data_IF_756797136251
#
_entry.id   IF_756797136251
#
_cell.length_a   1.000
_cell.length_b   1.000
_cell.length_c   1.000
_cell.angle_alpha   90.00
_cell.angle_beta   90.00
_cell.angle_gamma   90.00
#
_symmetry.space_group_name_H-M   'P 1'
#
loop_
_entity.id
_entity.type
_entity.pdbx_description
1 polymer ?
2 polymer ?
3 non-polymer ?
4 water ?
#
# COMPACT_ATOMS: atom_id res chain seq x y z
N UNK A 11 -3.00 -11.40 36.24
CA UNK A 11 -4.24 -10.64 36.14
C UNK A 11 -4.87 -10.75 34.75
N UNK A 12 -6.04 -10.14 34.58
CA UNK A 12 -6.72 -10.16 33.30
C UNK A 12 -6.10 -9.27 32.24
N UNK A 13 -6.39 -9.55 30.97
CA UNK A 13 -5.79 -8.83 29.84
C UNK A 13 -6.43 -7.46 29.64
N UNK A 14 -5.72 -6.51 29.06
CA UNK A 14 -6.30 -5.21 28.75
C UNK A 14 -7.40 -5.35 27.70
N UNK A 15 -8.33 -4.41 27.68
CA UNK A 15 -9.50 -4.52 26.81
C UNK A 15 -9.76 -3.21 26.11
N UNK A 16 -10.24 -3.27 24.88
CA UNK A 16 -10.59 -2.08 24.13
C UNK A 16 -11.80 -2.41 23.30
N UNK A 17 -12.83 -1.55 23.38
CA UNK A 17 -14.14 -1.81 22.78
C UNK A 17 -14.62 -3.24 22.96
N UNK A 18 -14.53 -3.75 24.19
CA UNK A 18 -15.03 -5.08 24.45
C UNK A 18 -14.16 -6.18 23.88
N UNK A 19 -13.03 -5.82 23.25
CA UNK A 19 -12.13 -6.83 22.76
C UNK A 19 -10.83 -6.93 23.54
N UNK A 20 -10.44 -8.16 23.83
CA UNK A 20 -9.15 -8.48 24.45
C UNK A 20 -8.04 -7.90 23.62
N UNK A 21 -7.12 -7.21 24.27
CA UNK A 21 -5.97 -6.65 23.61
C UNK A 21 -4.79 -6.93 24.53
N UNK A 22 -4.26 -8.14 24.43
CA UNK A 22 -3.42 -8.69 25.46
C UNK A 22 -1.92 -8.44 25.25
N UNK A 23 -1.49 -7.22 25.54
CA UNK A 23 -0.14 -6.79 25.22
C UNK A 23 0.56 -6.28 26.46
N UNK A 24 -0.10 -6.33 27.60
CA UNK A 24 0.53 -5.95 28.86
C UNK A 24 1.36 -7.08 29.44
N UNK A 25 2.22 -6.79 30.42
CA UNK A 25 2.43 -5.48 31.05
C UNK A 25 3.35 -4.55 30.27
N UNK A 26 4.02 -5.01 29.21
CA UNK A 26 4.94 -4.12 28.55
C UNK A 26 4.24 -2.91 27.93
N UNK A 27 3.15 -3.15 27.23
CA UNK A 27 2.44 -2.09 26.53
C UNK A 27 1.10 -1.80 27.22
N UNK A 28 0.87 -0.55 27.58
CA UNK A 28 -0.31 -0.17 28.35
C UNK A 28 -0.94 1.08 27.76
N UNK A 29 -1.93 1.61 28.46
CA UNK A 29 -2.66 2.81 28.02
C UNK A 29 -3.10 2.75 26.58
N UNK A 30 -3.86 1.73 26.23
CA UNK A 30 -4.34 1.56 24.87
C UNK A 30 -5.45 2.55 24.53
N UNK A 31 -5.35 3.18 23.36
CA UNK A 31 -6.47 3.93 22.76
C UNK A 31 -6.73 3.46 21.32
N UNK A 32 -7.98 3.10 21.06
CA UNK A 32 -8.45 2.74 19.73
C UNK A 32 -8.09 3.82 18.72
N UNK A 33 -7.58 3.38 17.58
CA UNK A 33 -7.35 4.29 16.47
C UNK A 33 -8.35 3.95 15.37
N UNK A 34 -8.31 2.71 14.91
CA UNK A 34 -9.15 2.32 13.81
C UNK A 34 -9.13 0.85 13.57
N UNK A 35 -9.90 0.45 12.57
CA UNK A 35 -10.00 -0.92 12.17
C UNK A 35 -9.77 -0.86 10.69
N UNK A 36 -8.91 -1.75 10.20
CA UNK A 36 -8.88 -2.00 8.78
C UNK A 36 -9.87 -3.11 8.61
N UNK A 37 -9.85 -3.75 7.44
CA UNK A 37 -10.68 -4.93 7.22
C UNK A 37 -10.12 -6.14 7.99
N UNK A 38 -8.87 -6.06 8.40
CA UNK A 38 -8.20 -7.24 8.92
C UNK A 38 -7.73 -7.13 10.37
N UNK A 39 -7.56 -5.90 10.85
CA UNK A 39 -7.05 -5.75 12.18
C UNK A 39 -7.58 -4.54 12.91
N UNK A 40 -7.63 -4.65 14.23
CA UNK A 40 -7.88 -3.49 15.07
C UNK A 40 -6.56 -2.84 15.52
N UNK A 41 -6.45 -1.53 15.28
CA UNK A 41 -5.22 -0.82 15.60
C UNK A 41 -5.42 0.12 16.78
N UNK A 42 -4.50 0.07 17.75
CA UNK A 42 -4.48 1.01 18.89
C UNK A 42 -3.16 1.74 19.03
N UNK A 43 -3.20 2.92 19.62
CA UNK A 43 -2.00 3.55 20.16
C UNK A 43 -1.72 2.94 21.55
N UNK A 44 -0.47 2.95 21.96
CA UNK A 44 -0.11 2.38 23.26
C UNK A 44 1.16 3.02 23.78
N UNK A 45 1.46 2.71 25.03
CA UNK A 45 2.71 3.16 25.60
C UNK A 45 3.59 1.97 25.91
N UNK A 46 4.83 2.04 25.43
CA UNK A 46 5.79 0.96 25.65
C UNK A 46 6.52 1.28 26.93
N UNK A 47 6.24 0.57 28.00
CA UNK A 47 6.86 0.91 29.26
C UNK A 47 8.34 0.54 29.32
N UNK A 48 8.77 -0.35 28.45
CA UNK A 48 10.16 -0.78 28.44
C UNK A 48 11.06 0.25 27.76
N UNK A 49 10.66 0.76 26.60
CA UNK A 49 11.46 1.71 25.86
C UNK A 49 11.03 3.16 26.04
N UNK A 50 9.99 3.40 26.84
CA UNK A 50 9.43 4.74 27.08
C UNK A 50 9.09 5.46 25.80
N UNK A 51 8.28 4.85 24.93
CA UNK A 51 7.84 5.48 23.70
C UNK A 51 6.38 5.12 23.43
N UNK A 52 5.72 5.96 22.63
CA UNK A 52 4.40 5.66 22.12
C UNK A 52 4.55 4.77 20.89
N UNK A 53 3.69 3.76 20.79
CA UNK A 53 3.70 2.87 19.65
C UNK A 53 2.30 2.67 19.12
N UNK A 54 2.21 2.09 17.93
CA UNK A 54 0.96 1.55 17.42
C UNK A 54 1.06 0.06 17.54
N UNK A 55 -0.07 -0.56 17.81
CA UNK A 55 -0.16 -2.00 17.88
C UNK A 55 -1.37 -2.44 17.08
N UNK A 56 -1.17 -3.43 16.23
CA UNK A 56 -2.19 -3.89 15.35
C UNK A 56 -2.56 -5.30 15.80
N UNK A 57 -3.82 -5.52 16.18
CA UNK A 57 -4.24 -6.86 16.54
C UNK A 57 -4.81 -7.63 15.34
N UNK A 58 -4.31 -8.84 15.11
CA UNK A 58 -4.75 -9.63 13.97
C UNK A 58 -5.13 -11.00 14.44
N UNK A 59 -6.27 -11.50 13.96
CA UNK A 59 -6.75 -12.82 14.35
C UNK A 59 -7.07 -13.58 13.09
N UNK A 60 -6.04 -14.11 12.43
CA UNK A 60 -6.26 -14.54 11.06
C UNK A 60 -6.38 -16.03 10.91
N UNK A 61 -6.46 -16.78 11.99
CA UNK A 61 -6.23 -18.23 11.85
C UNK A 61 -7.38 -19.08 11.34
N UNK A 62 -8.59 -18.54 11.39
CA UNK A 62 -9.75 -19.27 10.89
C UNK A 62 -9.81 -19.30 9.37
N UNK A 63 -9.00 -18.50 8.68
CA UNK A 63 -9.09 -18.47 7.22
C UNK A 63 -7.79 -18.37 6.44
N UNK A 64 -7.74 -19.11 5.34
CA UNK A 64 -6.51 -19.22 4.61
C UNK A 64 -6.01 -17.86 4.10
N UNK A 65 -6.92 -17.05 3.56
CA UNK A 65 -6.50 -15.79 2.96
C UNK A 65 -5.93 -14.81 4.00
N UNK A 66 -6.46 -14.87 5.21
CA UNK A 66 -6.04 -13.94 6.25
C UNK A 66 -4.64 -14.31 6.68
N UNK A 67 -4.40 -15.60 6.81
CA UNK A 67 -3.11 -16.13 7.22
C UNK A 67 -2.05 -15.76 6.19
N UNK A 68 -2.47 -15.74 4.93
CA UNK A 68 -1.60 -15.41 3.80
C UNK A 68 -1.15 -13.98 3.93
N UNK A 69 -2.13 -13.10 4.06
CA UNK A 69 -1.87 -11.69 4.28
C UNK A 69 -0.95 -11.42 5.47
N UNK A 70 -1.21 -12.10 6.58
CA UNK A 70 -0.42 -11.89 7.79
C UNK A 70 1.03 -12.33 7.61
N UNK A 71 1.23 -13.50 7.04
CA UNK A 71 2.55 -14.02 6.79
C UNK A 71 3.31 -13.06 5.87
N UNK A 72 2.67 -12.57 4.81
CA UNK A 72 3.40 -11.75 3.85
C UNK A 72 3.81 -10.42 4.41
N UNK A 73 2.90 -9.80 5.14
CA UNK A 73 3.16 -8.53 5.77
C UNK A 73 4.34 -8.66 6.72
N UNK A 74 4.33 -9.71 7.54
CA UNK A 74 5.39 -9.86 8.53
C UNK A 74 6.75 -10.10 7.88
N UNK A 75 6.78 -11.06 6.95
CA UNK A 75 8.01 -11.42 6.28
C UNK A 75 8.57 -10.23 5.50
N UNK A 76 7.70 -9.51 4.83
CA UNK A 76 8.16 -8.36 4.06
C UNK A 76 8.65 -7.19 4.93
N UNK A 77 7.86 -6.76 5.90
CA UNK A 77 8.25 -5.63 6.74
C UNK A 77 9.49 -5.91 7.58
N UNK A 78 9.68 -7.17 7.97
CA UNK A 78 10.89 -7.53 8.70
C UNK A 78 12.13 -7.53 7.79
N UNK A 79 11.92 -7.75 6.50
CA UNK A 79 13.05 -7.84 5.56
C UNK A 79 13.42 -6.47 5.04
N UNK A 80 12.45 -5.57 4.99
CA UNK A 80 12.71 -4.21 4.53
C UNK A 80 13.14 -3.31 5.69
N UNK A 81 14.12 -2.47 5.43
CA UNK A 81 14.41 -1.40 6.35
C UNK A 81 14.64 -0.19 5.48
N UNK A 82 13.75 0.77 5.63
CA UNK A 82 13.78 1.96 4.81
C UNK A 82 12.91 3.02 5.46
N UNK A 83 13.37 4.26 5.36
CA UNK A 83 12.80 5.41 6.02
C UNK A 83 11.32 5.62 5.70
N UNK A 84 10.93 5.26 4.50
CA UNK A 84 9.58 5.52 4.03
C UNK A 84 8.65 4.29 4.04
N UNK A 85 9.06 3.29 4.80
CA UNK A 85 8.28 2.06 4.94
C UNK A 85 8.17 1.78 6.41
N UNK A 86 6.96 1.54 6.90
CA UNK A 86 6.74 1.34 8.33
C UNK A 86 7.58 0.11 8.75
N UNK A 87 8.20 0.14 9.92
CA UNK A 87 8.90 -1.05 10.34
C UNK A 87 8.00 -1.87 11.25
N UNK A 88 8.47 -3.05 11.66
CA UNK A 88 7.91 -3.80 12.75
C UNK A 88 8.93 -3.79 13.88
N UNK A 89 8.52 -3.30 15.04
CA UNK A 89 9.35 -3.21 16.22
C UNK A 89 9.30 -4.47 17.05
N UNK A 90 8.13 -5.07 17.17
CA UNK A 90 7.93 -6.22 18.07
C UNK A 90 6.70 -7.00 17.63
N UNK A 91 6.63 -8.29 17.97
CA UNK A 91 5.44 -9.09 17.68
C UNK A 91 5.10 -9.93 18.89
N UNK A 92 3.87 -9.80 19.36
CA UNK A 92 3.46 -10.51 20.55
C UNK A 92 2.55 -11.66 20.14
N UNK A 93 2.85 -12.86 20.60
CA UNK A 93 1.94 -13.98 20.46
C UNK A 93 2.25 -15.01 21.52
N UNK A 94 1.31 -15.91 21.74
CA UNK A 94 1.41 -16.95 22.77
C UNK A 94 2.66 -17.83 22.68
N UNK A 95 3.06 -18.42 23.81
CA UNK A 95 4.25 -19.28 23.77
C UNK A 95 4.10 -20.62 23.02
N UNK A 96 2.89 -21.16 22.93
CA UNK A 96 2.68 -22.40 22.17
C UNK A 96 1.76 -22.18 20.99
N UNK A 97 1.88 -23.00 19.96
CA UNK A 97 1.11 -22.76 18.74
C UNK A 97 -0.38 -22.96 19.00
N UNK A 98 -0.74 -23.95 19.81
CA UNK A 98 -2.16 -24.19 20.13
C UNK A 98 -2.79 -22.99 20.82
N UNK A 99 -2.00 -22.26 21.61
CA UNK A 99 -2.52 -21.12 22.34
C UNK A 99 -2.58 -19.86 21.51
N UNK A 100 -1.82 -19.82 20.42
CA UNK A 100 -1.80 -18.62 19.60
C UNK A 100 -3.10 -18.47 18.82
N UNK A 101 -3.93 -17.50 19.21
CA UNK A 101 -5.14 -17.20 18.44
C UNK A 101 -5.07 -15.80 17.83
N UNK A 102 -4.27 -14.93 18.41
CA UNK A 102 -4.11 -13.61 17.85
C UNK A 102 -2.63 -13.30 17.73
N UNK A 103 -2.32 -12.30 16.94
CA UNK A 103 -0.96 -11.86 16.79
C UNK A 103 -0.97 -10.35 16.94
N UNK A 104 -0.07 -9.78 17.74
CA UNK A 104 -0.01 -8.34 17.80
C UNK A 104 1.26 -7.81 17.17
N UNK A 105 1.10 -6.95 16.17
CA UNK A 105 2.25 -6.31 15.55
C UNK A 105 2.46 -4.88 16.07
N UNK A 106 3.65 -4.61 16.60
CA UNK A 106 4.00 -3.29 17.15
C UNK A 106 4.83 -2.48 16.20
N UNK A 107 4.41 -1.24 15.95
CA UNK A 107 5.10 -0.38 15.03
C UNK A 107 5.24 1.01 15.60
N UNK A 108 6.05 1.83 14.95
CA UNK A 108 6.09 3.24 15.30
C UNK A 108 4.70 3.85 15.17
N UNK A 109 4.36 4.75 16.07
CA UNK A 109 3.06 5.38 16.05
C UNK A 109 3.11 6.59 15.11
N UNK A 110 2.35 6.56 14.04
CA UNK A 110 2.28 7.72 13.15
C UNK A 110 1.04 8.53 13.53
N UNK A 111 0.94 9.77 13.06
CA UNK A 111 -0.12 10.63 13.52
C UNK A 111 -1.45 10.45 12.80
N UNK A 112 -1.39 10.07 11.53
CA UNK A 112 -2.61 9.89 10.78
C UNK A 112 -2.26 9.18 9.47
N UNK A 113 -3.26 8.93 8.62
CA UNK A 113 -2.97 8.48 7.27
C UNK A 113 -3.47 9.48 6.24
N UNK A 114 -3.04 9.32 4.99
CA UNK A 114 -3.37 10.30 4.00
C UNK A 114 -4.87 10.30 3.70
N UNK A 115 -5.53 9.17 3.86
CA UNK A 115 -6.99 9.17 3.70
C UNK A 115 -7.66 10.08 4.73
N UNK A 116 -7.26 9.99 5.98
CA UNK A 116 -7.89 10.80 7.02
C UNK A 116 -7.58 12.28 6.85
N UNK A 117 -6.34 12.57 6.49
CA UNK A 117 -5.90 13.94 6.32
C UNK A 117 -6.76 14.65 5.29
N UNK A 118 -7.02 13.96 4.19
CA UNK A 118 -7.72 14.56 3.05
C UNK A 118 -9.21 14.77 3.30
N UNK A 119 -9.76 14.08 4.29
CA UNK A 119 -11.13 14.38 4.70
C UNK A 119 -11.21 15.76 5.31
N UNK A 120 -10.11 16.21 5.89
CA UNK A 120 -10.12 17.41 6.71
C UNK A 120 -9.48 18.63 6.07
N UNK A 121 -8.63 18.49 5.05
CA UNK A 121 -7.97 19.67 4.50
C UNK A 121 -7.37 19.54 3.10
N UNK A 122 -7.09 20.70 2.50
CA UNK A 122 -6.47 20.76 1.19
C UNK A 122 -4.97 20.96 1.32
N UNK A 123 -4.21 20.26 0.51
CA UNK A 123 -2.76 20.27 0.61
C UNK A 123 -2.15 21.32 -0.28
N UNK A 124 -1.17 22.06 0.24
CA UNK A 124 -0.41 22.98 -0.56
C UNK A 124 0.42 22.17 -1.55
N UNK A 125 0.77 22.78 -2.68
CA UNK A 125 1.55 22.11 -3.71
C UNK A 125 2.87 21.56 -3.17
N UNK A 126 3.47 22.30 -2.23
CA UNK A 126 4.71 21.88 -1.62
C UNK A 126 4.55 20.55 -0.90
N UNK A 127 3.49 20.44 -0.10
CA UNK A 127 3.23 19.22 0.65
C UNK A 127 3.00 18.04 -0.29
N UNK A 128 2.16 18.27 -1.29
CA UNK A 128 1.84 17.26 -2.28
C UNK A 128 3.13 16.73 -2.90
N UNK A 129 3.95 17.66 -3.40
CA UNK A 129 5.24 17.33 -3.97
C UNK A 129 6.08 16.46 -3.06
N UNK A 130 6.28 16.90 -1.82
CA UNK A 130 7.07 16.17 -0.84
C UNK A 130 6.50 14.79 -0.55
N UNK A 131 5.18 14.75 -0.38
CA UNK A 131 4.48 13.49 -0.15
C UNK A 131 4.73 12.56 -1.33
N UNK A 132 4.55 13.07 -2.55
CA UNK A 132 4.77 12.26 -3.74
C UNK A 132 6.19 11.75 -3.78
N UNK A 133 7.15 12.62 -3.50
CA UNK A 133 8.54 12.18 -3.53
C UNK A 133 8.77 10.99 -2.59
N UNK A 134 8.28 11.12 -1.36
CA UNK A 134 8.50 10.07 -0.37
C UNK A 134 7.87 8.76 -0.76
N UNK A 135 6.69 8.83 -1.37
CA UNK A 135 6.02 7.62 -1.84
C UNK A 135 6.89 6.91 -2.87
N UNK A 136 7.39 7.68 -3.83
CA UNK A 136 8.19 7.09 -4.91
C UNK A 136 9.54 6.62 -4.41
N UNK A 137 10.06 7.30 -3.40
CA UNK A 137 11.32 6.89 -2.80
C UNK A 137 11.14 5.53 -2.12
N UNK A 138 10.05 5.35 -1.39
CA UNK A 138 9.78 4.05 -0.79
C UNK A 138 9.60 2.99 -1.83
N UNK A 139 8.85 3.34 -2.87
CA UNK A 139 8.48 2.43 -3.93
C UNK A 139 9.70 1.96 -4.74
N UNK A 140 10.63 2.86 -4.97
CA UNK A 140 11.86 2.50 -5.66
C UNK A 140 12.53 1.41 -4.87
N UNK A 141 12.53 1.56 -3.56
CA UNK A 141 13.20 0.61 -2.72
C UNK A 141 12.50 -0.74 -2.86
N UNK A 142 11.18 -0.71 -2.77
CA UNK A 142 10.36 -1.92 -2.86
C UNK A 142 10.55 -2.60 -4.21
N UNK A 143 10.52 -1.80 -5.27
CA UNK A 143 10.69 -2.33 -6.60
C UNK A 143 12.08 -2.91 -6.84
N UNK A 144 13.09 -2.35 -6.17
CA UNK A 144 14.44 -2.85 -6.34
C UNK A 144 14.52 -4.31 -5.89
N UNK A 145 13.68 -4.69 -4.91
CA UNK A 145 13.67 -6.09 -4.46
C UNK A 145 12.74 -6.95 -5.32
N UNK A 146 12.30 -6.40 -6.44
CA UNK A 146 11.31 -7.02 -7.31
C UNK A 146 10.04 -7.41 -6.55
N UNK A 147 9.64 -6.59 -5.59
CA UNK A 147 8.38 -6.81 -4.88
C UNK A 147 7.39 -5.75 -5.33
N UNK A 148 6.15 -6.14 -5.51
CA UNK A 148 5.08 -5.20 -5.82
C UNK A 148 4.18 -5.04 -4.62
N UNK A 149 3.82 -3.81 -4.28
CA UNK A 149 2.92 -3.58 -3.14
C UNK A 149 1.51 -4.04 -3.47
N UNK A 150 1.00 -3.60 -4.63
CA UNK A 150 -0.32 -4.01 -5.15
C UNK A 150 -1.56 -3.51 -4.41
N UNK A 151 -1.40 -2.67 -3.41
CA UNK A 151 -2.57 -2.08 -2.77
C UNK A 151 -2.23 -0.68 -2.25
N UNK A 152 -1.45 0.09 -2.99
CA UNK A 152 -1.19 1.44 -2.56
C UNK A 152 -2.47 2.24 -2.65
N UNK A 153 -2.75 3.03 -1.61
CA UNK A 153 -3.96 3.87 -1.52
C UNK A 153 -3.76 4.84 -0.35
N UNK A 154 -4.54 5.94 -0.31
CA UNK A 154 -4.30 6.93 0.73
C UNK A 154 -4.31 6.38 2.15
N UNK A 155 -5.15 5.41 2.46
CA UNK A 155 -5.17 4.91 3.82
C UNK A 155 -3.96 4.04 4.19
N UNK A 156 -3.08 3.76 3.21
CA UNK A 156 -1.87 2.95 3.42
C UNK A 156 -0.64 3.81 3.52
N UNK A 157 -0.88 5.11 3.52
CA UNK A 157 0.20 6.10 3.60
C UNK A 157 0.12 6.85 4.92
N UNK A 158 0.99 6.49 5.86
CA UNK A 158 0.97 7.03 7.23
C UNK A 158 1.78 8.30 7.29
N UNK A 159 1.31 9.29 8.04
CA UNK A 159 1.97 10.59 8.08
C UNK A 159 2.10 11.08 9.49
N UNK A 160 3.07 11.94 9.73
CA UNK A 160 2.99 12.75 10.92
C UNK A 160 3.13 14.22 10.63
N UNK A 161 3.14 15.04 11.68
CA UNK A 161 2.91 16.45 11.50
C UNK A 161 4.06 17.17 10.79
N UNK A 162 5.22 16.51 10.76
CA UNK A 162 6.41 17.00 10.09
C UNK A 162 6.47 16.57 8.62
N UNK A 163 5.40 15.93 8.15
CA UNK A 163 5.29 15.44 6.77
C UNK A 163 6.14 14.21 6.46
N UNK A 164 6.67 13.55 7.50
CA UNK A 164 7.24 12.24 7.29
C UNK A 164 6.13 11.30 6.80
N UNK A 165 6.43 10.47 5.81
CA UNK A 165 5.46 9.54 5.24
C UNK A 165 6.03 8.13 5.28
N UNK A 166 5.21 7.16 5.64
CA UNK A 166 5.62 5.76 5.54
C UNK A 166 4.52 4.90 4.93
N UNK A 167 4.90 4.04 3.99
CA UNK A 167 4.00 3.11 3.35
C UNK A 167 3.80 1.98 4.34
N UNK A 168 2.57 1.51 4.48
CA UNK A 168 2.26 0.37 5.34
C UNK A 168 1.40 -0.63 4.60
N UNK A 169 1.08 -1.73 5.27
CA UNK A 169 0.06 -2.65 4.78
C UNK A 169 0.49 -3.45 3.53
N UNK A 170 1.45 -4.35 3.71
CA UNK A 170 1.98 -5.20 2.64
C UNK A 170 1.33 -6.59 2.58
N UNK A 171 0.12 -6.72 3.13
CA UNK A 171 -0.55 -8.01 3.19
C UNK A 171 -0.87 -8.57 1.81
N UNK A 172 -0.89 -7.71 0.79
CA UNK A 172 -1.17 -8.17 -0.55
C UNK A 172 0.06 -8.16 -1.42
N UNK A 173 1.22 -7.87 -0.85
CA UNK A 173 2.43 -7.77 -1.66
C UNK A 173 2.74 -9.14 -2.28
N UNK A 174 3.43 -9.14 -3.41
CA UNK A 174 4.01 -10.38 -3.94
C UNK A 174 5.19 -10.12 -4.87
N UNK A 175 5.93 -11.17 -5.16
CA UNK A 175 7.09 -11.06 -6.03
C UNK A 175 6.57 -10.86 -7.44
N UNK A 176 7.23 -9.98 -8.19
CA UNK A 176 6.82 -9.65 -9.55
C UNK A 176 6.93 -10.84 -10.46
N UNK A 177 5.78 -11.33 -10.95
CA UNK A 177 5.77 -12.45 -11.89
C UNK A 177 4.75 -12.24 -13.00
N UNK A 178 5.23 -12.00 -14.22
CA UNK A 178 4.46 -11.89 -15.45
C UNK A 178 3.53 -13.07 -15.75
N UNK A 179 3.40 -14.05 -14.86
CA UNK A 179 2.72 -15.29 -15.22
C UNK A 179 1.62 -15.79 -14.26
N UNK A 180 1.45 -15.18 -13.09
CA UNK A 180 0.45 -15.69 -12.15
C UNK A 180 -0.99 -15.41 -12.58
N UNK A 181 -1.92 -16.22 -12.07
CA UNK A 181 -3.33 -16.05 -12.42
C UNK A 181 -4.04 -15.10 -11.48
N UNK A 182 -5.00 -14.35 -12.02
CA UNK A 182 -5.64 -13.25 -11.32
C UNK A 182 -6.92 -13.60 -10.56
N UNK A 183 -7.29 -14.89 -10.51
CA UNK A 183 -8.65 -15.26 -10.10
C UNK A 183 -8.87 -15.18 -8.59
N UNK A 184 -7.84 -15.49 -7.81
CA UNK A 184 -7.81 -15.01 -6.44
C UNK A 184 -7.69 -13.50 -6.56
N UNK A 185 -7.37 -12.78 -5.50
CA UNK A 185 -7.12 -11.33 -5.65
C UNK A 185 -8.17 -10.58 -6.51
N UNK A 186 -9.41 -10.99 -6.42
CA UNK A 186 -10.50 -10.27 -7.06
C UNK A 186 -11.72 -10.73 -6.31
N UNK A 187 -11.85 -12.05 -6.21
CA UNK A 187 -12.75 -12.63 -5.23
C UNK A 187 -12.33 -12.19 -3.81
N UNK A 188 -11.04 -12.01 -3.55
CA UNK A 188 -10.68 -11.52 -2.20
C UNK A 188 -10.86 -10.03 -1.95
N UNK A 189 -11.44 -9.75 -0.79
CA UNK A 189 -11.92 -8.44 -0.43
C UNK A 189 -10.82 -7.45 -0.19
N UNK A 190 -11.02 -6.25 -0.73
CA UNK A 190 -10.24 -5.08 -0.36
C UNK A 190 -11.21 -3.93 -0.12
N UNK A 191 -10.80 -2.96 0.68
CA UNK A 191 -11.65 -1.86 1.08
C UNK A 191 -12.18 -1.01 -0.10
N UNK A 192 -11.37 -0.80 -1.14
CA UNK A 192 -11.80 0.14 -2.19
C UNK A 192 -11.85 -0.34 -3.65
N UNK A 193 -10.69 -0.51 -4.30
CA UNK A 193 -10.53 -0.80 -5.76
C UNK A 193 -10.34 0.42 -6.69
N UNK A 194 -10.54 1.61 -6.15
CA UNK A 194 -10.41 2.82 -6.93
C UNK A 194 -8.99 3.09 -7.40
N UNK A 195 -8.03 2.30 -6.95
CA UNK A 195 -6.61 2.55 -7.19
C UNK A 195 -5.97 1.43 -8.01
N UNK A 196 -6.80 0.52 -8.52
CA UNK A 196 -6.29 -0.64 -9.26
C UNK A 196 -6.05 -0.34 -10.74
N UNK A 197 -4.89 -0.76 -11.23
CA UNK A 197 -4.55 -0.59 -12.63
C UNK A 197 -5.52 -1.36 -13.49
N UNK A 198 -5.80 -0.85 -14.70
CA UNK A 198 -6.75 -1.49 -15.61
C UNK A 198 -6.34 -2.90 -16.04
N UNK A 199 -5.05 -3.18 -16.17
CA UNK A 199 -4.63 -4.52 -16.59
C UNK A 199 -4.98 -5.61 -15.58
N UNK A 200 -5.13 -5.24 -14.32
CA UNK A 200 -5.49 -6.21 -13.29
C UNK A 200 -6.88 -6.76 -13.58
N UNK A 201 -7.75 -5.88 -14.07
CA UNK A 201 -9.14 -6.20 -14.30
C UNK A 201 -9.35 -6.91 -15.63
N UNK A 202 -8.52 -6.60 -16.61
CA UNK A 202 -8.74 -7.14 -17.94
C UNK A 202 -7.62 -8.00 -18.52
N UNK A 203 -6.57 -8.27 -17.74
CA UNK A 203 -5.66 -9.35 -18.11
C UNK A 203 -6.03 -10.61 -17.33
N UNK A 204 -5.58 -11.75 -17.82
CA UNK A 204 -5.87 -13.01 -17.17
C UNK A 204 -4.63 -13.52 -16.43
N UNK A 205 -3.49 -12.90 -16.71
CA UNK A 205 -2.24 -13.39 -16.15
C UNK A 205 -1.30 -12.30 -15.60
N UNK A 206 -0.76 -12.57 -14.42
CA UNK A 206 0.41 -11.85 -13.92
C UNK A 206 0.26 -10.50 -13.24
N UNK A 207 1.34 -10.09 -12.56
CA UNK A 207 1.44 -8.77 -11.94
C UNK A 207 2.82 -8.16 -12.20
N UNK A 208 2.82 -6.88 -12.58
CA UNK A 208 4.03 -6.18 -13.02
C UNK A 208 4.19 -4.91 -12.20
N UNK A 209 5.39 -4.33 -12.24
CA UNK A 209 5.70 -3.17 -11.42
C UNK A 209 4.85 -1.97 -11.77
N UNK A 210 4.29 -2.00 -12.97
CA UNK A 210 3.48 -0.92 -13.46
C UNK A 210 2.19 -0.75 -12.67
N UNK A 211 1.70 -1.80 -12.01
CA UNK A 211 0.45 -1.65 -11.26
C UNK A 211 0.60 -0.69 -10.08
N UNK A 212 1.79 -0.66 -9.48
CA UNK A 212 2.02 0.22 -8.35
C UNK A 212 2.06 1.67 -8.80
N UNK A 213 2.67 1.91 -9.95
CA UNK A 213 2.79 3.26 -10.51
C UNK A 213 1.42 3.88 -10.77
N UNK A 214 0.53 3.09 -11.36
CA UNK A 214 -0.85 3.52 -11.58
C UNK A 214 -1.52 3.97 -10.27
N UNK A 215 -1.28 3.22 -9.20
CA UNK A 215 -1.85 3.55 -7.92
C UNK A 215 -1.29 4.87 -7.43
N UNK A 216 -0.01 5.09 -7.67
CA UNK A 216 0.60 6.35 -7.28
C UNK A 216 -0.04 7.49 -8.04
N UNK A 217 -0.27 7.29 -9.32
CA UNK A 217 -0.98 8.29 -10.10
C UNK A 217 -2.34 8.59 -9.51
N UNK A 218 -3.08 7.56 -9.12
CA UNK A 218 -4.41 7.78 -8.58
C UNK A 218 -4.33 8.59 -7.30
N UNK A 219 -3.26 8.38 -6.56
CA UNK A 219 -3.04 9.05 -5.29
C UNK A 219 -2.69 10.52 -5.50
N UNK A 220 -1.80 10.78 -6.45
CA UNK A 220 -1.47 12.15 -6.80
C UNK A 220 -2.71 12.94 -7.21
N UNK A 221 -3.52 12.37 -8.10
CA UNK A 221 -4.78 13.01 -8.50
C UNK A 221 -5.59 13.37 -7.27
N UNK A 222 -5.68 12.42 -6.34
CA UNK A 222 -6.49 12.59 -5.15
C UNK A 222 -5.94 13.70 -4.25
N UNK A 223 -4.63 13.84 -4.20
CA UNK A 223 -4.05 14.92 -3.41
C UNK A 223 -4.37 16.26 -4.02
N UNK A 224 -4.50 16.30 -5.34
CA UNK A 224 -4.70 17.56 -6.04
C UNK A 224 -6.12 18.08 -5.87
N UNK A 225 -7.09 17.17 -5.74
CA UNK A 225 -8.48 17.57 -5.78
C UNK A 225 -9.28 17.17 -4.56
N UNK A 226 -8.66 16.42 -3.64
CA UNK A 226 -9.38 15.83 -2.50
C UNK A 226 -10.53 14.88 -2.85
N UNK A 227 -10.59 14.42 -4.08
CA UNK A 227 -11.54 13.35 -4.39
C UNK A 227 -10.85 12.28 -5.22
N UNK A 228 -11.30 11.03 -5.07
CA UNK A 228 -10.70 9.94 -5.85
C UNK A 228 -10.98 10.17 -7.33
N UNK A 229 -10.01 9.91 -8.20
CA UNK A 229 -10.20 10.21 -9.61
C UNK A 229 -11.03 9.15 -10.35
N UNK A 230 -10.85 7.89 -9.99
CA UNK A 230 -11.58 6.78 -10.63
C UNK A 230 -12.44 6.04 -9.63
N UNK A 231 -13.51 6.67 -9.14
CA UNK A 231 -14.36 5.92 -8.21
C UNK A 231 -15.18 4.89 -8.98
N UNK A 232 -16.23 4.33 -8.39
CA UNK A 232 -16.98 3.30 -9.10
C UNK A 232 -17.33 2.19 -8.14
N UNK A 233 -18.42 1.49 -8.42
CA UNK A 233 -19.00 0.59 -7.45
C UNK A 233 -18.61 -0.86 -7.66
N UNK A 234 -18.62 -1.28 -8.91
CA UNK A 234 -18.26 -2.65 -9.24
C UNK A 234 -17.24 -2.54 -10.35
N UNK A 235 -16.90 -3.68 -10.96
CA UNK A 235 -15.78 -3.73 -11.89
C UNK A 235 -16.03 -3.03 -13.22
N UNK A 236 -17.19 -3.25 -13.82
CA UNK A 236 -17.52 -2.60 -15.09
C UNK A 236 -17.72 -1.10 -14.94
N UNK A 237 -18.45 -0.72 -13.90
CA UNK A 237 -18.63 0.67 -13.52
C UNK A 237 -17.27 1.33 -13.36
N UNK A 238 -16.41 0.74 -12.55
CA UNK A 238 -15.06 1.23 -12.31
C UNK A 238 -14.32 1.53 -13.60
N UNK A 239 -14.35 0.58 -14.52
CA UNK A 239 -13.72 0.72 -15.82
C UNK A 239 -14.25 1.91 -16.60
N UNK A 240 -15.57 2.07 -16.61
CA UNK A 240 -16.19 3.23 -17.26
C UNK A 240 -15.62 4.58 -16.80
N UNK A 241 -15.39 4.73 -15.50
CA UNK A 241 -14.83 5.98 -14.99
C UNK A 241 -13.45 6.25 -15.59
N UNK A 242 -12.65 5.19 -15.73
CA UNK A 242 -11.32 5.34 -16.30
C UNK A 242 -11.37 5.74 -17.77
N UNK A 243 -12.28 5.12 -18.51
CA UNK A 243 -12.45 5.42 -19.90
C UNK A 243 -12.97 6.84 -20.08
N UNK A 244 -13.90 7.26 -19.22
CA UNK A 244 -14.50 8.56 -19.38
C UNK A 244 -13.54 9.72 -19.20
N UNK A 245 -12.32 9.42 -18.77
CA UNK A 245 -11.33 10.45 -18.54
C UNK A 245 -10.15 10.29 -19.47
N UNK A 246 -9.64 9.05 -19.56
CA UNK A 246 -8.51 8.77 -20.43
C UNK A 246 -8.96 8.65 -21.89
N UNK A 247 -10.25 8.37 -22.06
CA UNK A 247 -10.80 8.20 -23.39
C UNK A 247 -10.67 6.77 -23.83
N UNK A 248 -11.53 6.37 -24.78
CA UNK A 248 -11.48 5.04 -25.37
C UNK A 248 -10.06 4.66 -25.79
N UNK A 249 -9.72 3.36 -25.65
CA UNK A 249 -8.33 2.92 -25.84
C UNK A 249 -7.93 2.92 -27.31
N UNK A 250 -6.69 3.33 -27.60
CA UNK A 250 -6.18 3.31 -28.97
C UNK A 250 -6.07 1.86 -29.43
N UNK A 251 -5.95 1.65 -30.74
CA UNK A 251 -5.81 0.30 -31.25
C UNK A 251 -4.53 -0.29 -30.72
N UNK A 252 -3.51 0.55 -30.60
CA UNK A 252 -2.24 0.12 -30.05
C UNK A 252 -2.42 -0.27 -28.59
N UNK A 253 -3.30 0.42 -27.90
CA UNK A 253 -3.61 0.07 -26.52
C UNK A 253 -4.22 -1.32 -26.45
N UNK A 254 -5.12 -1.66 -27.38
CA UNK A 254 -5.73 -2.99 -27.40
C UNK A 254 -4.74 -4.06 -27.90
N UNK A 255 -3.56 -3.61 -28.33
CA UNK A 255 -2.44 -4.49 -28.66
C UNK A 255 -1.56 -4.84 -27.47
N UNK A 256 -2.03 -5.74 -26.62
CA UNK A 256 -1.27 -6.13 -25.45
C UNK A 256 -1.76 -7.38 -24.71
N UNK A 257 -1.39 -7.46 -23.44
CA UNK A 257 -1.74 -8.58 -22.58
C UNK A 257 -3.22 -8.66 -22.34
N UNK A 258 -3.94 -7.62 -22.76
CA UNK A 258 -5.40 -7.62 -22.67
C UNK A 258 -5.99 -8.91 -23.20
N UNK A 259 -6.65 -9.61 -22.29
CA UNK A 259 -7.29 -10.86 -22.58
C UNK A 259 -8.46 -10.61 -23.53
N UNK A 260 -8.71 -11.51 -24.48
CA UNK A 260 -9.90 -11.36 -25.30
C UNK A 260 -11.10 -11.90 -24.56
N UNK A 261 -12.25 -11.25 -24.77
CA UNK A 261 -13.44 -11.24 -23.92
C UNK A 261 -13.32 -10.01 -23.04
N UNK A 262 -12.24 -9.28 -23.26
CA UNK A 262 -12.08 -7.95 -22.69
C UNK A 262 -11.88 -6.95 -23.81
N UNK A 263 -11.04 -7.29 -24.77
CA UNK A 263 -10.86 -6.44 -25.95
C UNK A 263 -12.13 -6.43 -26.78
N UNK A 264 -12.86 -7.54 -26.78
CA UNK A 264 -14.16 -7.57 -27.41
C UNK A 264 -15.14 -6.73 -26.60
N UNK A 265 -15.05 -6.81 -25.29
CA UNK A 265 -15.87 -5.98 -24.44
C UNK A 265 -15.54 -4.50 -24.70
N UNK A 266 -14.26 -4.24 -24.91
CA UNK A 266 -13.82 -2.87 -25.11
C UNK A 266 -14.34 -2.29 -26.40
N UNK A 267 -14.17 -3.03 -27.49
CA UNK A 267 -14.68 -2.63 -28.79
C UNK A 267 -16.20 -2.50 -28.78
N UNK A 268 -16.83 -3.27 -27.90
CA UNK A 268 -18.27 -3.20 -27.69
C UNK A 268 -18.72 -1.82 -27.20
N UNK A 269 -17.82 -1.13 -26.52
CA UNK A 269 -18.18 0.12 -25.86
C UNK A 269 -18.26 1.32 -26.80
N UNK A 270 -19.31 2.13 -26.63
CA UNK A 270 -19.49 3.42 -27.30
C UNK A 270 -18.27 4.29 -27.05
N UNK A 271 -17.76 4.94 -28.09
CA UNK A 271 -16.51 5.70 -27.98
C UNK A 271 -16.60 6.86 -26.99
N UNK A 272 -15.48 7.17 -26.34
CA UNK A 272 -15.40 8.24 -25.34
C UNK A 272 -14.21 9.16 -25.61
N UNK A 273 -14.34 10.42 -25.25
CA UNK A 273 -13.30 11.39 -25.52
C UNK A 273 -12.45 11.65 -24.29
N UNK A 274 -11.14 11.76 -24.50
CA UNK A 274 -10.21 12.12 -23.44
C UNK A 274 -10.55 13.49 -22.89
N UNK A 275 -10.39 13.67 -21.59
CA UNK A 275 -10.59 14.95 -20.96
C UNK A 275 -9.21 15.46 -20.56
N UNK A 276 -8.83 16.66 -21.02
CA UNK A 276 -7.51 17.26 -20.74
C UNK A 276 -7.30 17.40 -19.24
N UNK A 277 -6.08 17.13 -18.78
CA UNK A 277 -5.80 17.15 -17.36
C UNK A 277 -6.08 18.48 -16.71
N UNK A 278 -5.74 19.56 -17.39
CA UNK A 278 -5.86 20.89 -16.81
C UNK A 278 -7.32 21.28 -16.63
N UNK A 279 -8.20 20.61 -17.36
CA UNK A 279 -9.63 20.80 -17.18
C UNK A 279 -10.13 20.16 -15.89
N UNK A 280 -9.63 18.97 -15.59
CA UNK A 280 -9.99 18.28 -14.36
C UNK A 280 -9.36 18.93 -13.14
N UNK A 281 -8.09 19.31 -13.27
CA UNK A 281 -7.38 19.98 -12.18
C UNK A 281 -6.91 21.33 -12.65
N UNK A 282 -7.79 22.34 -12.59
CA UNK A 282 -7.42 23.72 -12.99
C UNK A 282 -6.31 24.34 -12.14
N UNK A 283 -6.36 24.13 -10.82
CA UNK A 283 -5.42 24.78 -9.93
C UNK A 283 -4.17 23.98 -9.67
N UNK A 284 -3.81 23.12 -10.61
CA UNK A 284 -2.69 22.21 -10.39
C UNK A 284 -1.46 22.68 -11.13
N UNK A 285 -0.32 22.64 -10.45
CA UNK A 285 0.98 22.83 -11.07
C UNK A 285 1.05 21.99 -12.34
N UNK A 286 1.43 22.62 -13.43
CA UNK A 286 1.53 22.01 -14.74
C UNK A 286 2.56 20.88 -14.79
N UNK A 287 3.65 21.02 -14.03
CA UNK A 287 4.66 19.98 -13.98
C UNK A 287 4.06 18.71 -13.37
N UNK A 288 3.11 18.89 -12.46
CA UNK A 288 2.45 17.79 -11.79
C UNK A 288 1.48 17.05 -12.71
N UNK A 289 0.79 17.78 -13.57
CA UNK A 289 -0.17 17.17 -14.48
C UNK A 289 0.55 16.36 -15.56
N UNK A 290 1.66 16.88 -16.05
CA UNK A 290 2.60 16.07 -16.80
C UNK A 290 3.10 15.15 -15.71
N UNK A 291 3.46 13.92 -16.02
CA UNK A 291 3.80 12.89 -15.00
C UNK A 291 2.58 12.33 -14.28
N UNK A 292 1.54 13.12 -14.13
CA UNK A 292 0.29 12.52 -13.74
C UNK A 292 -0.17 11.78 -14.97
N UNK A 293 -0.03 12.45 -16.11
CA UNK A 293 -0.34 11.84 -17.38
C UNK A 293 0.54 10.62 -17.62
N UNK A 294 1.82 10.76 -17.32
CA UNK A 294 2.77 9.68 -17.53
C UNK A 294 2.52 8.50 -16.59
N UNK A 295 1.87 8.78 -15.48
CA UNK A 295 1.62 7.73 -14.52
C UNK A 295 0.33 7.02 -14.83
N UNK A 296 -0.71 7.78 -15.16
CA UNK A 296 -1.99 7.17 -15.48
C UNK A 296 -2.15 6.92 -16.97
N UNK A 297 -1.24 6.16 -17.58
CA UNK A 297 -1.46 5.76 -18.96
C UNK A 297 -2.05 4.37 -19.00
N UNK A 298 -3.05 4.19 -19.87
CA UNK A 298 -3.79 2.94 -19.94
C UNK A 298 -2.89 1.74 -20.21
N UNK A 299 -1.85 1.93 -21.00
CA UNK A 299 -1.00 0.79 -21.36
C UNK A 299 0.27 0.68 -20.52
N UNK A 300 0.44 -0.46 -19.85
CA UNK A 300 1.47 -0.66 -18.83
C UNK A 300 2.87 -0.44 -19.37
N UNK A 301 3.10 -0.83 -20.62
CA UNK A 301 4.42 -0.75 -21.24
C UNK A 301 4.97 0.67 -21.42
N UNK A 302 4.10 1.62 -21.69
CA UNK A 302 4.54 3.00 -21.86
C UNK A 302 4.45 3.76 -20.56
N UNK A 303 3.78 3.16 -19.58
CA UNK A 303 3.60 3.81 -18.30
C UNK A 303 4.98 4.06 -17.69
N UNK A 304 5.18 5.26 -17.16
CA UNK A 304 6.45 5.65 -16.58
C UNK A 304 6.92 4.69 -15.49
N UNK A 305 8.23 4.43 -15.42
CA UNK A 305 8.80 3.61 -14.36
C UNK A 305 9.18 4.46 -13.15
N UNK A 306 9.36 3.81 -11.99
CA UNK A 306 9.60 4.51 -10.73
C UNK A 306 10.85 5.40 -10.71
N UNK A 307 11.94 4.91 -11.31
CA UNK A 307 13.18 5.65 -11.37
C UNK A 307 13.02 6.91 -12.21
N UNK A 308 12.41 6.71 -13.38
CA UNK A 308 12.10 7.79 -14.27
C UNK A 308 11.23 8.82 -13.56
N UNK A 309 10.19 8.36 -12.87
CA UNK A 309 9.25 9.26 -12.20
C UNK A 309 9.95 10.10 -11.15
N UNK A 310 10.88 9.49 -10.43
CA UNK A 310 11.65 10.23 -9.46
C UNK A 310 12.42 11.32 -10.19
N UNK A 311 12.89 10.97 -11.39
CA UNK A 311 13.68 11.87 -12.22
C UNK A 311 12.87 12.84 -13.11
N UNK A 312 11.59 13.01 -12.83
CA UNK A 312 10.76 14.01 -13.53
C UNK A 312 10.87 15.40 -12.91
N UNK A 313 10.78 16.45 -13.74
CA UNK A 313 10.91 17.86 -13.32
C UNK A 313 10.15 18.26 -12.07
N UNK A 314 9.00 17.63 -11.81
CA UNK A 314 8.16 18.02 -10.68
C UNK A 314 8.86 17.82 -9.36
N UNK A 315 9.79 16.87 -9.34
CA UNK A 315 10.44 16.47 -8.10
C UNK A 315 11.87 16.95 -8.03
N UNK A 316 12.28 17.72 -9.04
CA UNK A 316 13.67 18.14 -9.24
C UNK A 316 14.34 18.61 -7.96
N UNK A 317 13.58 19.36 -7.18
CA UNK A 317 14.02 19.87 -5.90
C UNK A 317 14.35 18.77 -4.87
N UNK A 318 13.87 17.55 -5.10
CA UNK A 318 14.12 16.45 -4.17
C UNK A 318 14.98 15.32 -4.70
N UNK A 319 14.95 15.10 -6.01
CA UNK A 319 15.63 13.96 -6.59
C UNK A 319 17.10 13.94 -6.18
N UNK A 320 17.54 12.77 -5.72
CA UNK A 320 18.85 12.60 -5.12
C UNK A 320 19.24 11.13 -5.11
N UNK A 321 19.61 10.58 -6.28
CA UNK A 321 19.92 9.17 -6.46
C UNK A 321 20.89 8.61 -5.42
N UNK A 322 21.70 9.49 -4.83
CA UNK A 322 22.64 9.08 -3.80
C UNK A 322 21.96 8.73 -2.48
N UNK A 323 20.83 9.38 -2.22
CA UNK A 323 20.13 9.25 -0.94
C UNK A 323 18.84 8.45 -1.14
N UNK A 324 18.83 7.58 -2.14
CA UNK A 324 17.67 6.77 -2.44
C UNK A 324 18.01 5.29 -2.46
N UNK A 325 18.06 4.66 -1.30
CA UNK A 325 18.55 3.30 -1.12
C UNK A 325 17.73 2.25 -1.86
N UNK A 326 18.39 1.15 -2.16
CA UNK A 326 17.75 0.02 -2.81
C UNK A 326 18.03 -1.24 -1.99
N UNK A 327 17.24 -2.28 -2.25
CA UNK A 327 17.46 -3.57 -1.61
C UNK A 327 18.79 -4.23 -1.98
N UNK A 328 19.38 -4.93 -1.02
CA UNK A 328 20.58 -5.71 -1.26
C UNK A 328 20.35 -6.78 -2.32
N UNK A 329 19.16 -7.38 -2.31
CA UNK A 329 18.85 -8.51 -3.20
C UNK A 329 17.35 -8.66 -3.38
N UNK A 330 16.93 -9.39 -4.43
CA UNK A 330 15.49 -9.67 -4.56
C UNK A 330 14.93 -10.45 -3.38
N UNK A 331 13.66 -10.26 -3.12
CA UNK A 331 13.00 -10.91 -2.00
C UNK A 331 12.36 -12.16 -2.58
N UNK A 332 12.29 -13.25 -1.82
CA UNK A 332 11.69 -14.46 -2.36
C UNK A 332 10.79 -15.20 -1.38
N UNK A 333 9.66 -15.70 -1.88
CA UNK A 333 8.87 -16.67 -1.14
C UNK A 333 9.18 -18.05 -1.68
N UNK A 334 9.36 -19.00 -0.77
CA UNK A 334 9.80 -20.33 -1.15
C UNK A 334 8.65 -21.02 -1.83
N UNK A 335 7.46 -20.80 -1.28
CA UNK A 335 6.29 -21.47 -1.80
C UNK A 335 5.24 -20.48 -2.25
N UNK A 336 4.32 -20.98 -3.08
CA UNK A 336 3.11 -20.22 -3.31
C UNK A 336 2.23 -20.32 -2.09
N UNK A 337 2.03 -19.18 -1.46
CA UNK A 337 1.17 -19.08 -0.30
C UNK A 337 -0.31 -19.37 -0.63
N UNK A 338 -0.73 -19.14 -1.87
CA UNK A 338 -2.11 -19.50 -2.27
C UNK A 338 -2.33 -20.98 -2.05
N UNK A 339 -1.28 -21.77 -2.24
CA UNK A 339 -1.39 -23.22 -2.18
C UNK A 339 -1.60 -23.75 -0.77
N UNK A 340 -1.01 -23.07 0.22
CA UNK A 340 -0.97 -23.59 1.58
C UNK A 340 -2.32 -23.44 2.28
N UNK A 341 -2.71 -24.45 3.05
CA UNK A 341 -3.90 -24.39 3.88
C UNK A 341 -3.57 -23.66 5.18
N UNK A 342 -4.59 -23.22 5.89
CA UNK A 342 -4.40 -22.35 7.04
C UNK A 342 -3.58 -22.93 8.19
N UNK A 343 -3.60 -24.25 8.33
CA UNK A 343 -2.86 -24.89 9.40
C UNK A 343 -1.38 -24.81 9.13
N UNK A 344 -1.00 -24.85 7.86
CA UNK A 344 0.41 -24.72 7.51
C UNK A 344 0.91 -23.29 7.69
N UNK A 345 0.16 -22.32 7.17
CA UNK A 345 0.49 -20.91 7.31
C UNK A 345 0.63 -20.52 8.78
N UNK A 346 -0.19 -21.13 9.63
CA UNK A 346 -0.11 -20.89 11.06
C UNK A 346 1.25 -21.30 11.61
N UNK A 347 1.74 -22.47 11.22
CA UNK A 347 3.08 -22.88 11.62
C UNK A 347 4.13 -21.90 11.12
N UNK A 348 4.02 -21.47 9.87
CA UNK A 348 4.96 -20.51 9.31
C UNK A 348 4.94 -19.18 10.05
N UNK A 349 3.77 -18.72 10.45
CA UNK A 349 3.68 -17.51 11.24
C UNK A 349 4.31 -17.70 12.63
N UNK A 350 4.14 -18.88 13.21
CA UNK A 350 4.71 -19.16 14.50
C UNK A 350 6.24 -19.11 14.43
N UNK A 351 6.81 -19.70 13.40
CA UNK A 351 8.27 -19.75 13.25
C UNK A 351 8.81 -18.36 12.92
N UNK A 352 8.07 -17.63 12.10
CA UNK A 352 8.46 -16.30 11.68
C UNK A 352 8.49 -15.32 12.86
N UNK A 353 7.67 -15.57 13.87
CA UNK A 353 7.57 -14.64 14.98
C UNK A 353 8.42 -15.04 16.16
N UNK A 354 9.01 -16.23 16.09
CA UNK A 354 9.80 -16.80 17.18
C UNK A 354 10.97 -15.92 17.62
N UNK A 355 11.50 -15.10 16.73
CA UNK A 355 12.66 -14.30 17.09
C UNK A 355 12.36 -13.14 18.07
N UNK A 356 11.08 -12.89 18.30
CA UNK A 356 10.61 -11.95 19.31
C UNK A 356 10.27 -12.66 20.62
N UNK A 357 10.49 -13.97 20.67
CA UNK A 357 10.27 -14.75 21.89
C UNK A 357 11.52 -14.79 22.77
N UNK A 358 11.32 -14.63 24.09
CA UNK A 358 12.36 -14.62 25.12
C UNK A 358 13.50 -15.63 24.95
N UNK A 359 13.16 -16.89 24.73
CA UNK A 359 14.18 -17.91 24.65
C UNK A 359 14.89 -17.95 23.32
N UNK A 360 14.15 -17.71 22.23
CA UNK A 360 14.56 -17.98 20.83
C UNK A 360 16.02 -18.45 20.50
N UNK A 361 16.13 -19.51 19.70
CA UNK A 361 17.40 -20.20 19.42
C UNK A 361 18.27 -19.52 18.36
N UNK A 362 17.89 -19.71 17.08
CA UNK A 362 18.36 -18.97 15.87
C UNK A 362 18.36 -19.80 14.58
N UNK B 1 21.97 18.05 4.49
CA UNK B 1 21.05 19.17 4.32
C UNK B 1 19.71 18.54 3.95
N UNK B 2 19.80 17.22 3.88
CA UNK B 2 18.74 16.25 3.61
C UNK B 2 17.20 16.48 3.76
N UNK B 3 16.68 16.83 4.95
CA UNK B 3 15.21 16.87 5.17
C UNK B 3 14.60 18.26 4.88
N UNK B 4 13.58 18.35 4.00
CA UNK B 4 13.04 19.68 3.65
C UNK B 4 11.92 20.14 4.58
N UNK B 5 12.10 21.28 5.22
CA UNK B 5 11.00 21.88 5.97
C UNK B 5 10.69 23.32 5.47
N UNK B 6 9.45 23.68 5.08
CA UNK B 6 8.14 22.97 5.14
C UNK B 6 7.35 23.19 6.43
N UNK B 7 6.30 24.03 6.36
CA UNK B 7 5.40 24.33 7.48
C UNK B 7 4.69 23.09 8.01
N UNK B 8 4.41 23.07 9.31
CA UNK B 8 3.75 21.93 9.97
C UNK B 8 2.29 21.80 9.56
N UNK B 9 1.83 20.56 9.38
CA UNK B 9 0.42 20.30 9.10
C UNK B 9 -0.34 20.22 10.41
N UNK B 10 -1.65 20.44 10.38
CA UNK B 10 -2.47 20.29 11.58
C UNK B 10 -3.35 19.07 11.44
N UNK B 11 -3.28 18.17 12.41
CA UNK B 11 -3.99 16.90 12.33
C UNK B 11 -5.08 16.77 13.38
N UNK B 12 -6.31 16.63 12.92
CA UNK B 12 -7.47 16.42 13.76
C UNK B 12 -7.26 15.34 14.83
X LIG C 1 -6.38 -2.04 5.45
X LIG C 1 -7.67 -2.80 5.68
X LIG C 1 -6.40 -0.63 6.16
X LIG C 1 -6.11 -1.88 3.86
X LIG C 1 -5.44 -3.63 7.60
X LIG C 1 -4.11 -4.52 7.67
X LIG C 1 -6.83 -4.34 7.89
X LIG C 1 -5.09 -2.90 6.04
X LIG C 1 -4.12 -1.17 8.25
X LIG C 1 -4.22 -0.53 6.83
X LIG C 1 -2.68 -1.58 8.41
X LIG C 1 -5.01 -2.44 8.57
X LIG C 1 -4.46 -0.14 9.37
X LIG C 1 -5.71 0.48 9.58
X LIG C 1 -5.63 1.88 10.00
X LIG C 1 -4.99 2.04 11.22
X LIG C 1 -4.76 2.62 9.04
X LIG C 1 -5.35 2.98 7.83
X LIG C 1 -4.21 3.71 9.81
X LIG C 1 -4.97 4.84 9.87
X LIG C 1 -4.09 3.15 11.15
X LIG C 1 -2.69 2.76 11.37
X LIG C 1 -2.13 1.63 10.89
X LIG C 1 -0.85 1.60 11.27
X LIG C 1 -0.59 2.71 12.01
X LIG C 1 0.54 3.21 12.65
X LIG C 1 1.79 2.46 12.60
X LIG C 1 0.47 4.37 13.31
X LIG C 1 -0.67 5.08 13.36
X LIG C 1 -1.79 4.65 12.75
X LIG C 1 -1.78 3.47 12.07
#
# INVERSE_FOLDING_TARGET
GSMAAAAAAGAGPEMVRGQVFDVGPRYTNLSYIGEGAYGMVCSAYDNVNKVRVAIKKISPFEHQTYCQRTLREIKILLAFRHENIIGINDIIRAPTIEQMKDVYIVQDLMETDLYKLLKTQHLSNDHICYFLYQILRGLKYIHSANVLHRDLKPSNLLLNTTSDLKICDFGLARVADPDHDHTGFLTEYVATRWYRAPEIMLNSKGYTKSIDIWSVGCILAEMLSNRPIFPGKHYLDQLNHILGILGSPSQEDLNCGINLKARNYLLSLPHKNKVPWNRLFPNADSKALDLLDKMLTFNPHKRIEVEQALAHPYLAQYYDPSDEPIAEAPFKFDMELDDLPKEKLKELIFEETARFQPGYRS
RRKPVLPALTINP
ANP PG O1G O2G O3G PB O1B O2B N3B PA O1A O2A O3A O5' C5' C4' O4' C3' O3' C2' O2' C1' N9 C8 N7 C5 C6 N6 N1 C2 N3 C4
#
